data_IF_220761746176
#
_entry.id   IF_220761746176
#
_cell.length_a   1.000
_cell.length_b   1.000
_cell.length_c   1.000
_cell.angle_alpha   90.00
_cell.angle_beta   90.00
_cell.angle_gamma   90.00
#
_symmetry.space_group_name_H-M   'P 1'
#
loop_
_entity.id
_entity.type
_entity.pdbx_description
1 polymer ?
#
# COMPACT_ATOMS: atom_id res chain seq x y z
N UNK A 1 -18.49 -32.09 -38.56
CA UNK A 1 -17.89 -31.17 -37.36
C UNK A 1 -16.62 -31.50 -36.44
N UNK A 2 -15.40 -31.03 -36.77
CA UNK A 2 -14.21 -31.10 -36.20
C UNK A 2 -14.59 -30.93 -34.61
N UNK A 3 -14.35 -31.27 -33.16
CA UNK A 3 -13.98 -31.30 -32.20
C UNK A 3 -13.88 -29.82 -31.71
N UNK A 4 -14.49 -28.68 -30.88
CA UNK A 4 -13.96 -27.56 -30.63
C UNK A 4 -12.40 -28.02 -29.56
N UNK A 5 -11.90 -27.65 -29.61
CA UNK A 5 -10.33 -27.72 -29.10
C UNK A 5 -10.51 -27.04 -28.42
N UNK A 6 -9.54 -27.20 -27.20
CA UNK A 6 -9.60 -25.60 -26.12
C UNK A 6 -8.44 -24.87 -26.38
N UNK A 7 -7.04 -25.83 -26.53
CA UNK A 7 -5.58 -25.69 -27.13
C UNK A 7 -5.58 -25.77 -28.44
N UNK A 8 -4.48 -24.85 -29.01
CA UNK A 8 -4.15 -25.41 -30.58
C UNK A 8 -3.26 -26.46 -30.58
N UNK A 9 -3.31 -27.36 -31.51
CA UNK A 9 -3.02 -28.80 -31.78
C UNK A 9 -1.66 -29.02 -31.07
N UNK A 10 -0.97 -28.47 -31.16
CA UNK A 10 1.14 -28.11 -30.60
C UNK A 10 1.20 -27.42 -29.68
N UNK A 11 -0.05 -27.53 -28.48
CA UNK A 11 0.29 -26.99 -27.06
C UNK A 11 -0.76 -27.65 -26.44
N UNK A 12 -0.62 -28.15 -24.89
CA UNK A 12 -1.40 -28.75 -23.55
C UNK A 12 -1.38 -27.46 -22.69
N UNK A 13 -2.31 -27.83 -22.15
CA UNK A 13 -2.43 -26.64 -21.05
C UNK A 13 -1.64 -27.10 -19.90
N UNK A 14 -0.92 -28.75 -20.16
CA UNK A 14 0.05 -29.16 -18.94
C UNK A 14 1.32 -28.76 -19.33
N UNK A 15 2.07 -28.33 -20.26
CA UNK A 15 2.89 -27.53 -20.78
C UNK A 15 2.71 -26.03 -20.88
N UNK A 16 3.66 -25.54 -19.49
CA UNK A 16 3.73 -23.95 -19.59
C UNK A 16 4.53 -23.65 -19.64
N UNK A 17 5.74 -24.12 -20.30
CA UNK A 17 6.83 -23.56 -21.17
C UNK A 17 7.27 -24.28 -22.17
N UNK A 18 7.29 -23.58 -23.44
CA UNK A 18 7.71 -24.20 -24.50
C UNK A 18 8.45 -23.10 -25.74
N UNK A 19 9.10 -23.26 -26.27
CA UNK A 19 10.21 -22.55 -26.89
C UNK A 19 10.66 -21.14 -26.03
N UNK A 20 11.24 -21.40 -25.26
CA UNK A 20 11.41 -19.83 -24.77
C UNK A 20 10.86 -19.03 -24.51
N UNK A 21 9.23 -19.39 -24.37
CA UNK A 21 7.84 -18.61 -23.68
C UNK A 21 7.13 -19.49 -22.96
N UNK A 22 6.20 -18.67 -22.66
CA UNK A 22 4.72 -19.20 -21.72
C UNK A 22 3.78 -19.16 -22.94
N UNK A 23 3.08 -20.64 -23.03
CA UNK A 23 1.96 -20.72 -24.18
C UNK A 23 0.86 -19.44 -23.47
N UNK A 24 0.38 -19.16 -24.71
CA UNK A 24 -0.79 -17.98 -24.39
C UNK A 24 -2.21 -18.96 -23.83
N UNK A 25 -2.84 -20.26 -24.46
CA UNK A 25 -3.62 -20.53 -23.74
C UNK A 25 -3.35 -20.69 -22.43
N UNK A 26 -2.13 -21.29 -21.76
CA UNK A 26 -2.07 -21.56 -20.06
C UNK A 26 -2.51 -19.88 -19.67
N UNK A 27 -1.52 -19.13 -20.08
CA UNK A 27 -1.79 -17.20 -19.72
C UNK A 27 -2.81 -17.24 -19.44
N UNK A 28 -3.99 -17.26 -20.90
CA UNK A 28 -4.88 -16.47 -20.55
C UNK A 28 -5.89 -17.71 -19.64
N UNK A 29 -5.72 -18.59 -19.82
CA UNK A 29 -6.60 -19.69 -18.99
C UNK A 29 -6.28 -19.16 -17.50
N UNK A 30 -5.46 -19.47 -17.45
CA UNK A 30 -5.20 -19.22 -15.56
C UNK A 30 -5.39 -18.36 -15.20
N UNK A 31 -4.72 -16.45 -15.96
CA UNK A 31 -5.04 -15.32 -15.36
C UNK A 31 -6.53 -15.49 -15.01
N UNK A 32 -7.30 -15.52 -16.19
CA UNK A 32 -9.10 -15.24 -16.02
C UNK A 32 -9.76 -16.21 -15.16
N UNK A 33 -9.25 -17.49 -14.90
CA UNK A 33 -9.53 -18.51 -13.58
C UNK A 33 -8.98 -18.07 -12.18
N UNK A 34 -7.75 -17.32 -11.91
CA UNK A 34 -7.91 -16.47 -11.00
C UNK A 34 -7.80 -15.69 -10.45
N UNK A 35 -7.96 -14.27 -11.74
CA UNK A 35 -8.78 -13.42 -11.50
C UNK A 35 -10.55 -13.72 -10.60
N UNK A 36 -11.02 -14.23 -12.22
CA UNK A 36 -12.27 -13.95 -11.55
C UNK A 36 -12.89 -15.14 -10.39
N UNK A 37 -12.13 -16.24 -10.17
CA UNK A 37 -12.13 -16.85 -8.75
C UNK A 37 -12.14 -15.94 -7.57
N UNK A 38 -10.68 -15.32 -8.00
CA UNK A 38 -10.83 -14.33 -6.34
C UNK A 38 -11.71 -13.39 -6.62
N UNK A 39 -12.47 -12.60 -7.60
CA UNK A 39 -13.33 -11.75 -7.56
C UNK A 39 -14.94 -12.70 -7.03
N UNK A 40 -14.61 -13.25 -7.49
CA UNK A 40 -16.61 -14.23 -7.39
C UNK A 40 -16.38 -15.11 -5.43
N UNK A 41 -15.41 -15.08 -5.22
CA UNK A 41 -15.08 -15.30 -3.71
C UNK A 41 -15.50 -14.07 -2.87
N UNK A 42 -14.25 -13.85 -2.75
CA UNK A 42 -14.19 -12.60 -1.86
C UNK A 42 -15.49 -10.87 -2.53
N UNK A 43 -15.36 -10.97 -3.78
CA UNK A 43 -16.23 -10.01 -4.09
C UNK A 43 -17.83 -10.29 -3.62
N UNK A 44 -18.63 -11.53 -3.82
CA UNK A 44 -19.36 -11.72 -3.24
C UNK A 44 -19.66 -11.95 -1.69
N UNK A 45 -18.31 -12.14 -1.19
CA UNK A 45 -18.91 -11.77 0.09
C UNK A 45 -18.67 -10.48 1.00
N UNK A 46 -17.95 -10.01 0.08
CA UNK A 46 -18.00 -8.34 0.30
C UNK A 46 -19.47 -7.35 0.25
N UNK A 47 -20.11 -8.06 -1.13
CA UNK A 47 -21.41 -7.76 -1.37
C UNK A 47 -22.74 -7.98 -0.50
N UNK A 48 -22.22 -9.39 0.54
CA UNK A 48 -23.30 -9.88 1.19
C UNK A 48 -23.12 -9.19 2.35
N UNK A 49 -21.83 -8.58 2.64
CA UNK A 49 -21.77 -7.57 3.93
C UNK A 49 -22.25 -6.56 3.76
N UNK A 50 -21.86 -6.30 2.55
CA UNK A 50 -22.52 -4.54 2.36
C UNK A 50 -24.11 -4.41 2.31
N UNK A 51 -24.90 -5.56 1.69
CA UNK A 51 -26.02 -6.26 2.10
C UNK A 51 -26.82 -6.11 3.27
N UNK A 52 -26.05 -6.99 4.31
CA UNK A 52 -26.60 -7.30 5.68
C UNK A 52 -26.35 -6.14 6.96
N UNK A 53 -24.98 -5.05 6.58
CA UNK A 53 -24.42 -4.44 7.55
C UNK A 53 -24.37 -2.88 6.95
N UNK A 54 -24.34 -2.83 5.70
CA UNK A 54 -24.16 -1.69 5.08
C UNK A 54 -24.87 -0.59 5.47
N UNK A 55 -24.69 1.05 5.58
CA UNK A 55 -25.59 2.09 6.26
C UNK A 55 -25.24 2.91 4.92
N UNK A 56 -26.46 3.44 4.16
CA UNK A 56 -26.61 4.04 2.98
C UNK A 56 -25.92 5.65 3.85
N UNK A 57 -25.17 6.11 2.49
CA UNK A 57 -24.56 7.17 2.57
C UNK A 57 -25.45 8.27 2.00
N UNK A 58 -26.16 9.54 3.21
CA UNK A 58 -26.33 10.88 2.52
C UNK A 58 -25.72 11.21 1.28
N UNK A 59 -26.86 11.47 0.33
CA UNK A 59 -26.70 12.02 -0.99
C UNK A 59 -25.18 12.95 -1.10
N UNK A 60 -25.62 13.75 -0.12
CA UNK A 60 -25.30 15.69 0.38
C UNK A 60 -23.63 15.05 0.42
N UNK A 61 -23.61 14.12 0.98
CA UNK A 61 -22.13 13.77 1.43
C UNK A 61 -21.03 12.84 0.47
N UNK A 62 -21.99 12.75 -0.78
CA UNK A 62 -21.25 12.38 -2.14
C UNK A 62 -21.17 13.11 -3.15
N UNK A 63 -19.79 13.93 -2.96
CA UNK A 63 -19.20 14.93 -3.93
C UNK A 63 -19.29 14.35 -5.28
N UNK A 64 -19.31 14.91 -6.05
CA UNK A 64 -19.01 14.74 -7.35
C UNK A 64 -17.45 14.28 -7.86
N UNK A 65 -17.10 13.46 -8.50
CA UNK A 65 -15.26 12.99 -9.04
C UNK A 65 -15.58 13.05 -10.00
N UNK A 66 -14.87 14.05 -10.31
CA UNK A 66 -14.41 13.46 -12.01
C UNK A 66 -13.37 12.04 -12.53
N UNK A 67 -12.50 11.75 -11.26
CA UNK A 67 -11.62 10.61 -11.49
C UNK A 67 -12.56 9.42 -11.13
N UNK A 68 -13.65 9.55 -10.35
CA UNK A 68 -14.14 8.30 -10.20
C UNK A 68 -15.29 7.88 -11.54
N UNK A 69 -15.55 9.09 -12.35
CA UNK A 69 -16.44 8.64 -13.60
C UNK A 69 -15.47 8.26 -14.71
N UNK A 70 -14.46 8.88 -14.71
CA UNK A 70 -13.24 8.15 -15.64
C UNK A 70 -13.03 6.67 -15.30
N UNK A 71 -12.84 6.42 -14.15
CA UNK A 71 -12.04 4.84 -13.24
C UNK A 71 -13.61 4.11 -13.89
N UNK A 72 -14.95 4.05 -13.49
CA UNK A 72 -16.15 3.80 -14.24
C UNK A 72 -16.06 3.87 -15.66
N UNK A 73 -15.40 4.73 -16.44
CA UNK A 73 -15.36 4.37 -17.73
C UNK A 73 -14.59 3.45 -18.39
N UNK A 74 -13.49 3.46 -18.17
CA UNK A 74 -12.29 2.94 -18.32
C UNK A 74 -12.92 1.53 -17.83
N UNK A 75 -12.92 1.11 -16.93
CA UNK A 75 -13.44 -0.36 -16.11
C UNK A 75 -14.83 -0.98 -17.41
N UNK A 76 -15.39 -0.14 -17.74
CA UNK A 76 -16.51 -0.50 -18.81
C UNK A 76 -15.79 -0.54 -20.14
N UNK A 77 -14.56 0.04 -20.80
CA UNK A 77 -13.78 -0.08 -21.67
C UNK A 77 -13.28 -0.96 -22.18
N UNK A 78 -12.86 -2.19 -20.94
CA UNK A 78 -12.12 -3.22 -21.05
C UNK A 78 -12.99 -4.77 -21.30
N UNK A 79 -13.67 -4.89 -21.25
CA UNK A 79 -14.98 -5.90 -21.51
C UNK A 79 -14.99 -5.54 -22.94
N UNK A 80 -15.57 -4.26 -23.73
CA UNK A 80 -15.63 -4.05 -24.83
C UNK A 80 -13.95 -4.23 -25.50
N UNK A 81 -13.11 -3.92 -24.99
CA UNK A 81 -11.95 -4.71 -26.31
C UNK A 81 -11.88 -6.20 -25.82
N UNK A 82 -12.64 -7.29 -24.68
CA UNK A 82 -12.04 -8.47 -24.81
C UNK A 82 -12.91 -8.77 -25.99
N UNK A 83 -14.04 -8.16 -26.43
CA UNK A 83 -14.96 -8.67 -27.13
C UNK A 83 -14.17 -8.43 -28.70
N UNK A 84 -13.80 -7.30 -28.65
CA UNK A 84 -12.82 -6.81 -29.86
C UNK A 84 -12.17 -7.97 -30.61
N UNK A 85 -11.24 -7.81 -29.16
CA UNK A 85 -10.19 -9.23 -29.68
C UNK A 85 -10.97 -10.48 -29.81
N UNK A 86 -12.00 -10.60 -29.49
CA UNK A 86 -12.52 -12.13 -29.82
C UNK A 86 -12.71 -12.07 -31.03
N UNK A 87 -13.54 -11.48 -31.97
CA UNK A 87 -14.08 -10.90 -32.85
C UNK A 87 -13.55 -10.82 -34.36
N UNK A 88 -12.04 -10.03 -33.88
CA UNK A 88 -11.12 -10.05 -34.77
C UNK A 88 -9.98 -11.50 -34.76
N UNK A 89 -9.47 -11.61 -33.98
CA UNK A 89 -9.40 -13.09 -33.88
C UNK A 89 -10.06 -14.41 -34.35
N UNK A 90 -11.73 -14.08 -34.46
CA UNK A 90 -13.08 -15.30 -34.63
C UNK A 90 -13.46 -15.39 -35.86
N UNK A 91 -12.90 -13.66 -36.71
CA UNK A 91 -14.00 -13.97 -38.05
C UNK A 91 -13.47 -12.87 -38.74
N UNK A 92 -12.01 -11.97 -38.50
CA UNK A 92 -11.20 -11.15 -39.42
C UNK A 92 -10.33 -11.66 -39.82
N UNK A 93 -9.69 -12.25 -39.46
CA UNK A 93 -7.83 -13.12 -39.66
C UNK A 93 -7.64 -14.36 -39.90
N UNK A 94 -7.41 -14.50 -41.39
CA UNK A 94 -7.08 -15.21 -42.42
C UNK A 94 -6.78 -16.67 -41.16
N UNK A 95 -7.41 -18.03 -41.34
CA UNK A 95 -7.44 -19.11 -40.66
C UNK A 95 -7.83 -18.84 -39.31
N UNK A 96 -9.05 -18.05 -39.07
CA UNK A 96 -9.57 -17.70 -37.93
C UNK A 96 -10.07 -19.20 -37.59
N UNK A 97 -9.69 -19.37 -35.97
CA UNK A 97 -10.41 -20.68 -35.65
C UNK A 97 -10.63 -20.27 -33.78
N UNK A 98 -11.48 -20.64 -33.60
CA UNK A 98 -12.11 -20.05 -32.16
C UNK A 98 -11.76 -21.30 -31.33
N UNK A 99 -10.74 -21.21 -30.45
CA UNK A 99 -10.25 -22.07 -29.25
C UNK A 99 -10.78 -22.01 -27.88
N UNK A 100 -11.07 -22.76 -27.35
CA UNK A 100 -12.06 -22.82 -26.09
C UNK A 100 -11.22 -22.03 -25.24
N UNK A 101 -9.85 -21.18 -25.09
CA UNK A 101 -9.75 -20.66 -23.81
C UNK A 101 -10.01 -19.03 -24.32
N UNK A 102 -10.26 -18.52 -25.59
CA UNK A 102 -10.50 -17.27 -26.25
C UNK A 102 -12.05 -16.97 -25.22
N UNK A 103 -12.89 -18.14 -25.82
CA UNK A 103 -14.45 -17.93 -25.77
C UNK A 103 -14.34 -17.92 -23.42
N UNK A 104 -13.49 -18.65 -22.91
CA UNK A 104 -13.48 -18.68 -21.71
C UNK A 104 -13.07 -17.32 -21.33
N UNK A 105 -11.92 -16.64 -21.63
CA UNK A 105 -11.76 -15.31 -21.33
C UNK A 105 -12.53 -14.14 -21.54
N UNK A 106 -13.45 -14.62 -23.14
CA UNK A 106 -14.64 -13.46 -23.11
C UNK A 106 -15.45 -13.60 -22.02
N UNK A 107 -15.95 -14.57 -21.92
CA UNK A 107 -16.99 -15.03 -21.06
C UNK A 107 -16.57 -14.48 -19.67
N UNK A 108 -15.39 -14.89 -18.97
CA UNK A 108 -14.51 -14.15 -17.94
C UNK A 108 -14.79 -12.26 -18.06
N UNK A 109 -14.21 -11.36 -18.67
CA UNK A 109 -14.11 -10.92 -19.01
C UNK A 109 -15.40 -10.11 -18.82
N UNK A 110 -16.74 -10.40 -19.59
CA UNK A 110 -17.76 -9.80 -19.82
C UNK A 110 -18.39 -9.93 -18.11
N UNK A 111 -18.07 -11.31 -17.79
CA UNK A 111 -18.70 -11.05 -16.42
C UNK A 111 -18.08 -10.40 -15.19
N UNK A 112 -16.62 -10.55 -14.86
CA UNK A 112 -16.16 -9.75 -14.36
C UNK A 112 -15.92 -8.54 -13.79
N UNK A 113 -15.77 -7.47 -14.75
CA UNK A 113 -15.62 -6.59 -15.23
C UNK A 113 -16.65 -5.50 -14.42
N UNK A 114 -18.13 -6.15 -15.55
CA UNK A 114 -19.31 -5.78 -14.82
C UNK A 114 -19.53 -6.20 -13.25
N UNK A 115 -19.13 -6.74 -12.86
CA UNK A 115 -19.43 -7.62 -11.59
C UNK A 115 -18.66 -6.38 -10.60
N UNK A 116 -16.92 -6.13 -11.02
CA UNK A 116 -16.40 -5.15 -10.53
C UNK A 116 -16.97 -3.98 -10.31
N UNK A 117 -17.72 -2.79 -11.20
CA UNK A 117 -18.28 -1.64 -11.40
C UNK A 117 -19.38 -2.13 -10.80
N UNK A 118 -20.34 -3.03 -10.30
CA UNK A 118 -21.59 -2.80 -8.95
C UNK A 118 -20.84 -2.83 -7.85
N UNK A 119 -19.66 -3.66 -7.63
CA UNK A 119 -18.95 -3.59 -6.50
C UNK A 119 -18.67 -1.60 -5.80
N UNK A 120 -17.96 -1.34 -6.98
CA UNK A 120 -17.89 -0.29 -6.80
C UNK A 120 -18.66 1.16 -6.70
N UNK A 121 -19.44 0.73 -6.95
CA UNK A 121 -20.51 1.63 -6.83
C UNK A 121 -21.29 0.89 -5.40
N UNK A 122 -21.29 0.00 -5.21
CA UNK A 122 -21.88 -0.36 -3.56
C UNK A 122 -21.10 0.18 -2.67
N UNK A 123 -19.31 0.24 -2.72
CA UNK A 123 -18.95 1.09 -1.99
C UNK A 123 -18.95 2.45 -2.25
N UNK A 124 -19.00 2.85 -2.88
CA UNK A 124 -19.59 4.35 -2.87
C UNK A 124 -20.96 4.68 -2.03
N UNK A 125 -21.73 4.00 -2.18
CA UNK A 125 -23.37 4.38 -1.66
C UNK A 125 -23.50 3.44 -0.42
N UNK A 126 -22.45 2.76 0.38
CA UNK A 126 -22.64 1.61 1.31
C UNK A 126 -21.81 2.14 2.09
N UNK A 127 -21.45 2.69 3.30
CA UNK A 127 -20.29 2.45 4.32
C UNK A 127 -20.80 1.26 5.40
N UNK A 128 -19.14 0.39 5.76
CA UNK A 128 -19.41 -1.10 6.53
C UNK A 128 -18.97 -0.40 8.01
N UNK A 129 -19.76 -0.53 9.23
CA UNK A 129 -19.15 -0.26 10.41
C UNK A 129 -18.08 0.01 10.93
N UNK A 130 -16.92 -0.87 10.22
CA UNK A 130 -16.06 -1.39 11.16
C UNK A 130 -14.53 -0.73 10.65
N UNK A 131 -14.47 0.16 9.10
CA UNK A 131 -13.41 0.67 9.10
C UNK A 131 -13.27 2.77 8.54
N UNK A 132 -12.77 3.34 9.01
CA UNK A 132 -12.59 4.70 8.60
C UNK A 132 -12.07 4.16 7.47
N UNK A 133 -12.54 4.84 6.08
CA UNK A 133 -12.09 5.36 5.03
C UNK A 133 -10.82 5.96 4.72
N UNK A 134 -9.45 5.45 4.82
CA UNK A 134 -8.77 6.11 3.86
C UNK A 134 -8.49 5.07 2.60
N UNK A 135 -9.67 4.74 1.58
CA UNK A 135 -9.36 4.00 0.66
C UNK A 135 -10.86 3.09 0.31
N UNK A 136 -10.63 2.64 -0.91
CA UNK A 136 -11.32 1.25 -1.50
C UNK A 136 -11.06 0.20 -0.54
N UNK A 137 -12.22 -0.50 -0.02
CA UNK A 137 -12.12 -1.91 0.32
C UNK A 137 -11.02 -2.63 -0.85
N UNK A 138 -10.60 -3.29 0.44
CA UNK A 138 -9.21 -4.10 -0.06
C UNK A 138 -9.40 -5.19 -1.15
N UNK A 139 -10.99 -5.61 -1.16
CA UNK A 139 -10.71 -6.82 -2.15
C UNK A 139 -10.86 -5.87 -3.18
N UNK A 140 -11.65 -5.32 -3.71
CA UNK A 140 -11.26 -3.98 -4.94
C UNK A 140 -10.19 -3.78 -5.42
N UNK A 141 -8.99 -3.76 -4.59
CA UNK A 141 -8.08 -3.12 -4.73
C UNK A 141 -7.24 -4.30 -5.13
N UNK A 142 -7.34 -5.22 -4.24
CA UNK A 142 -6.47 -6.49 -5.08
C UNK A 142 -6.96 -6.89 -6.21
N UNK A 143 -8.23 -7.07 -6.82
CA UNK A 143 -8.87 -7.48 -8.01
C UNK A 143 -7.82 -6.65 -8.72
N UNK A 144 -7.75 -5.26 -8.68
CA UNK A 144 -7.02 -4.48 -9.93
C UNK A 144 -5.63 -4.55 -9.90
N UNK A 145 -4.81 -5.28 -8.90
CA UNK A 145 -3.37 -5.39 -8.48
C UNK A 145 -3.24 -6.89 -9.78
N UNK A 146 -4.37 -7.88 -9.30
CA UNK A 146 -4.25 -9.27 -9.78
C UNK A 146 -4.25 -8.79 -11.42
N UNK A 147 -5.37 -7.70 -11.86
CA UNK A 147 -5.22 -7.44 -13.47
C UNK A 147 -4.11 -6.60 -14.04
N UNK A 148 -3.50 -6.19 -12.97
CA UNK A 148 -2.04 -5.54 -13.46
C UNK A 148 -1.14 -6.29 -13.27
N UNK A 149 -0.94 -7.59 -12.47
CA UNK A 149 -0.38 -7.93 -12.78
C UNK A 149 -0.28 -9.15 -13.71
N UNK A 150 -1.54 -9.43 -14.07
CA UNK A 150 -1.96 -10.47 -15.10
C UNK A 150 -1.45 -10.00 -16.84
N UNK A 151 -1.46 -8.65 -16.73
CA UNK A 151 -1.19 -7.74 -17.97
C UNK A 151 0.91 -7.91 -18.32
N UNK A 152 1.03 -7.52 -17.11
CA UNK A 152 2.59 -7.65 -16.75
C UNK A 152 3.29 -8.90 -17.14
N UNK A 153 2.75 -10.22 -16.98
CA UNK A 153 3.16 -11.52 -17.18
C UNK A 153 3.21 -11.44 -18.34
N UNK A 154 2.54 -10.63 -19.27
CA UNK A 154 2.86 -10.87 -20.73
C UNK A 154 3.86 -10.46 -21.06
N UNK A 155 4.66 -9.76 -20.43
CA UNK A 155 6.41 -9.26 -21.09
C UNK A 155 7.23 -10.73 -20.88
N UNK A 156 6.76 -11.72 -20.37
CA UNK A 156 7.70 -13.39 -20.10
C UNK A 156 7.85 -13.17 -21.79
N UNK A 157 6.92 -13.00 -22.50
CA UNK A 157 6.85 -13.73 -23.63
C UNK A 157 7.43 -12.67 -24.93
N UNK A 158 8.24 -11.97 -24.40
CA UNK A 158 9.40 -10.68 -24.87
C UNK A 158 10.10 -11.38 -26.53
N UNK A 159 10.94 -13.10 -25.75
CA UNK A 159 11.49 -13.46 -26.46
C UNK A 159 11.43 -14.70 -27.19
N UNK A 160 10.06 -14.80 -27.52
CA UNK A 160 9.08 -16.29 -28.01
C UNK A 160 8.81 -15.51 -29.12
N UNK A 161 9.73 -16.76 -30.47
CA UNK A 161 9.40 -16.58 -31.68
C UNK A 161 7.87 -15.98 -32.30
N UNK A 162 7.26 -16.55 -31.97
CA UNK A 162 5.60 -16.64 -32.28
C UNK A 162 5.16 -15.54 -31.49
N UNK A 163 5.49 -14.91 -31.05
CA UNK A 163 4.94 -13.66 -30.15
C UNK A 163 4.25 -12.44 -30.77
N UNK A 164 3.67 -11.97 -31.30
CA UNK A 164 3.13 -10.80 -31.37
C UNK A 164 3.94 -9.31 -31.56
N UNK A 165 5.13 -9.04 -30.41
CA UNK A 165 5.93 -8.29 -30.23
C UNK A 165 6.89 -8.28 -31.50
N UNK A 166 6.66 -8.90 -32.38
CA UNK A 166 7.52 -8.93 -33.73
C UNK A 166 7.34 -8.18 -34.87
N UNK A 167 5.63 -8.17 -34.41
CA UNK A 167 4.85 -6.78 -35.39
C UNK A 167 5.44 -7.18 -36.86
N UNK A 168 5.99 -8.45 -37.36
CA UNK A 168 5.96 -8.72 -38.62
C UNK A 168 4.56 -9.10 -39.38
N UNK A 169 3.34 -9.54 -38.63
CA UNK A 169 1.64 -9.22 -39.58
C UNK A 169 1.03 -8.18 -38.93
N UNK A 170 -0.13 -8.01 -39.90
CA UNK A 170 -0.85 -6.61 -40.07
C UNK A 170 -1.66 -7.70 -38.46
N UNK A 171 -2.02 -8.76 -37.84
CA UNK A 171 -2.25 -9.45 -36.88
C UNK A 171 -1.67 -9.19 -35.58
N UNK A 172 -0.01 -9.20 -35.83
CA UNK A 172 0.91 -8.77 -34.35
C UNK A 172 0.41 -6.89 -34.35
N UNK A 173 0.44 -6.35 -35.37
CA UNK A 173 0.38 -5.29 -35.35
C UNK A 173 -1.42 -4.48 -34.07
N UNK A 174 -2.32 -5.17 -34.56
CA UNK A 174 -3.39 -5.29 -33.90
C UNK A 174 -3.46 -5.72 -32.65
N UNK A 175 -3.23 -6.74 -32.40
CA UNK A 175 -3.06 -7.30 -31.17
C UNK A 175 -2.07 -6.82 -30.05
N UNK A 176 -1.10 -5.93 -30.50
CA UNK A 176 -0.02 -5.38 -29.66
C UNK A 176 -0.81 -3.82 -29.59
N UNK A 177 -1.79 -3.27 -30.44
CA UNK A 177 -2.20 -2.25 -30.37
C UNK A 177 -3.68 -2.20 -29.22
N UNK A 178 -4.42 -3.89 -29.41
CA UNK A 178 -5.43 -3.90 -28.08
C UNK A 178 -4.49 -4.09 -26.79
N UNK A 179 -3.61 -4.30 -27.00
CA UNK A 179 -2.71 -4.52 -25.94
C UNK A 179 -2.13 -3.51 -25.10
N UNK A 180 -1.92 -2.64 -25.71
CA UNK A 180 -1.45 -1.48 -25.34
C UNK A 180 -2.26 -0.82 -24.93
N UNK A 181 -3.78 -0.43 -25.48
CA UNK A 181 -4.84 0.40 -24.82
C UNK A 181 -5.44 -0.69 -23.72
N UNK A 182 -5.48 -2.20 -23.34
CA UNK A 182 -5.78 -2.51 -22.01
C UNK A 182 -4.97 -1.96 -20.86
N UNK A 183 -3.31 -2.62 -21.54
CA UNK A 183 -2.62 -2.27 -20.67
C UNK A 183 -2.44 -0.55 -20.11
N UNK A 184 -2.55 0.05 -20.77
CA UNK A 184 -2.89 1.86 -20.30
C UNK A 184 -4.02 1.87 -19.97
N UNK A 185 -5.04 1.45 -19.70
CA UNK A 185 -6.32 0.98 -19.15
C UNK A 185 -6.38 1.02 -17.71
N UNK A 186 -5.91 -0.44 -17.69
CA UNK A 186 -5.80 -1.19 -16.47
C UNK A 186 -4.51 -0.23 -15.38
N UNK A 187 -3.48 -0.06 -15.70
CA UNK A 187 -2.41 0.75 -15.32
C UNK A 187 -3.05 1.83 -14.50
N UNK A 188 -4.08 3.10 -15.38
CA UNK A 188 -4.92 4.05 -14.97
C UNK A 188 -5.92 3.33 -13.87
N UNK A 189 -6.55 2.48 -13.71
CA UNK A 189 -7.88 1.79 -12.87
C UNK A 189 -6.72 1.49 -11.74
N UNK A 190 -5.62 1.30 -11.69
CA UNK A 190 -4.81 0.84 -10.69
C UNK A 190 -4.27 2.28 -9.55
N UNK A 191 -3.77 3.09 -10.54
CA UNK A 191 -2.94 4.03 -10.28
C UNK A 191 -4.37 4.81 -9.35
N UNK A 192 -5.50 5.02 -10.03
CA UNK A 192 -6.90 5.63 -9.24
C UNK A 192 -7.54 5.04 -8.70
N UNK A 193 -7.46 3.65 -8.48
CA UNK A 193 -7.76 2.70 -7.32
C UNK A 193 -7.10 2.90 -5.84
N UNK A 194 -5.47 3.53 -5.93
CA UNK A 194 -5.00 3.47 -4.61
C UNK A 194 -5.42 5.16 -4.60
N UNK A 195 -5.55 6.01 -4.85
CA UNK A 195 -6.02 7.32 -4.35
C UNK A 195 -7.35 7.23 -4.31
N UNK A 196 -8.25 6.14 -4.65
CA UNK A 196 -9.49 6.26 -4.08
C UNK A 196 -10.44 7.89 -4.17
N UNK A 197 -10.47 8.26 -5.32
CA UNK A 197 -11.22 9.37 -5.19
C UNK A 197 -12.70 9.69 -5.33
N UNK A 198 -13.36 8.56 -4.54
CA UNK A 198 -14.77 8.81 -4.31
C UNK A 198 -15.25 8.58 -3.23
N UNK A 199 -14.33 8.23 -2.02
CA UNK A 199 -14.64 8.10 -0.79
C UNK A 199 -14.07 9.67 0.08
N UNK A 200 -15.41 10.12 0.77
CA UNK A 200 -14.91 11.49 1.49
C UNK A 200 -13.77 11.08 2.45
N UNK A 201 -12.55 11.87 2.34
CA UNK A 201 -11.59 11.70 3.60
C UNK A 201 -12.66 13.04 4.62
N UNK A 202 -12.79 12.62 5.59
CA UNK A 202 -13.08 13.19 6.59
C UNK A 202 -12.41 13.86 7.65
N UNK A 203 -10.52 14.03 7.13
CA UNK A 203 -9.99 14.66 7.89
C UNK A 203 -8.78 15.50 7.08
N UNK A 204 -9.29 16.83 7.30
CA UNK A 204 -7.96 17.75 7.10
C UNK A 204 -7.44 17.68 8.34
N UNK A 205 -6.07 17.19 8.48
CA UNK A 205 -5.77 18.00 9.35
C UNK A 205 -5.53 19.54 9.29
N UNK A 206 -6.59 20.48 10.17
CA UNK A 206 -6.81 21.52 10.26
C UNK A 206 -4.60 21.72 10.54
N UNK A 207 -3.80 22.75 9.53
CA UNK A 207 -2.95 22.84 9.18
C UNK A 207 -3.19 23.72 10.67
N UNK A 208 -3.07 24.28 11.87
CA UNK A 208 -2.88 25.28 12.78
C UNK A 208 -1.38 25.81 12.75
N UNK A 209 -0.95 26.67 11.95
CA UNK A 209 0.31 27.54 11.75
C UNK A 209 -0.16 28.53 13.07
N UNK A 210 -0.01 27.71 13.56
CA UNK A 210 0.33 28.79 15.29
C UNK A 210 1.61 29.85 14.92
N UNK A 211 1.08 31.23 14.79
CA UNK A 211 1.89 32.54 15.16
C UNK A 211 2.66 32.28 16.42
N UNK A 212 3.76 31.95 16.69
CA UNK A 212 4.20 31.85 18.50
C UNK A 212 6.15 32.75 17.56
N UNK A 213 5.95 33.76 18.08
CA UNK A 213 6.45 34.74 18.19
C UNK A 213 8.19 33.89 19.07
N UNK A 214 9.28 34.07 18.86
CA UNK A 214 10.30 33.40 19.94
C UNK A 214 11.18 34.54 20.78
N UNK A 215 10.65 34.26 21.74
CA UNK A 215 11.35 34.41 22.63
C UNK A 215 12.64 34.19 22.69
N UNK A 216 13.69 34.93 23.04
CA UNK A 216 15.09 34.69 23.28
C UNK A 216 15.66 33.93 24.23
N UNK A 217 14.81 32.79 24.74
CA UNK A 217 15.98 32.15 25.97
C UNK A 217 16.50 30.88 25.58
N UNK A 218 17.44 30.52 25.79
CA UNK A 218 18.05 28.89 25.63
C UNK A 218 16.90 27.84 26.16
N UNK A 219 16.27 27.75 25.87
CA UNK A 219 15.16 26.83 25.42
C UNK A 219 15.71 24.80 26.09
N UNK A 220 17.30 24.78 25.22
CA UNK A 220 17.72 23.90 25.42
C UNK A 220 18.41 23.32 26.53
N UNK A 221 18.83 24.63 27.23
CA UNK A 221 20.00 23.95 28.35
C UNK A 221 19.18 23.78 29.63
N UNK A 222 17.46 23.52 29.56
CA UNK A 222 16.65 22.98 30.82
C UNK A 222 16.25 21.64 29.98
N UNK A 223 16.83 21.55 28.24
CA UNK A 223 15.43 20.14 27.86
C UNK A 223 16.12 18.92 28.49
N UNK A 224 17.38 18.79 28.24
CA UNK A 224 17.86 17.87 29.26
C UNK A 224 17.42 17.40 30.79
N UNK A 225 17.05 18.32 31.11
CA UNK A 225 16.51 18.20 33.20
C UNK A 225 15.18 17.48 32.87
N UNK A 226 14.18 18.82 31.68
CA UNK A 226 13.01 18.31 31.39
C UNK A 226 13.03 16.65 30.86
N UNK A 227 13.52 16.48 30.38
CA UNK A 227 13.49 15.49 29.47
C UNK A 227 13.67 13.96 30.68
N UNK A 228 14.89 13.89 31.74
CA UNK A 228 14.97 13.07 32.18
C UNK A 228 14.07 13.14 33.40
N UNK A 229 13.08 14.57 33.35
CA UNK A 229 12.05 13.87 34.35
C UNK A 229 10.74 13.36 34.22
N UNK A 230 10.71 12.90 32.58
CA UNK A 230 9.79 12.61 31.91
C UNK A 230 10.01 11.07 31.75
N UNK A 231 11.53 10.87 31.40
CA UNK A 231 11.51 9.57 31.25
C UNK A 231 11.39 8.29 32.41
N UNK A 232 11.05 8.61 33.18
CA UNK A 232 10.40 7.60 34.62
C UNK A 232 9.03 7.45 34.17
N UNK A 233 8.28 8.39 33.69
CA UNK A 233 7.24 7.78 33.16
C UNK A 233 6.78 6.83 31.94
N UNK A 234 7.79 6.97 30.78
CA UNK A 234 8.26 6.28 29.42
C UNK A 234 8.03 4.86 29.91
N UNK A 235 8.90 4.94 31.27
CA UNK A 235 9.55 3.44 31.25
C UNK A 235 8.64 2.81 32.59
N UNK A 236 7.65 1.57 32.00
CA UNK A 236 6.72 1.16 32.48
C UNK A 236 7.50 0.10 34.06
N UNK A 237 7.51 0.67 34.83
CA UNK A 237 7.99 -0.16 36.42
C UNK A 237 6.89 -1.49 36.59
N UNK A 238 5.72 -0.75 36.11
CA UNK A 238 4.93 -1.96 36.84
C UNK A 238 4.48 -2.94 36.26
N UNK A 239 4.71 -3.34 34.55
CA UNK A 239 4.42 -4.37 33.88
C UNK A 239 5.96 -5.24 33.32
N UNK A 240 6.24 -5.90 33.26
CA UNK A 240 7.20 -6.84 32.68
C UNK A 240 7.38 -6.66 30.76
N UNK A 241 5.78 -6.86 30.98
CA UNK A 241 5.07 -7.36 29.16
C UNK A 241 5.48 -5.58 28.42
N UNK A 242 5.44 -4.91 29.20
CA UNK A 242 5.56 -3.48 28.02
C UNK A 242 6.89 -2.91 28.64
N UNK A 243 7.87 -3.42 29.61
CA UNK A 243 8.96 -3.48 29.46
C UNK A 243 9.78 -4.10 28.07
N UNK A 244 9.21 -5.33 27.87
CA UNK A 244 9.73 -6.12 26.61
C UNK A 244 9.72 -5.74 25.35
N UNK A 245 8.22 -4.90 25.41
CA UNK A 245 7.46 -3.96 24.07
C UNK A 245 8.63 -2.47 24.00
N UNK A 246 9.02 -2.36 24.90
CA UNK A 246 9.97 -0.92 24.78
C UNK A 246 11.17 -1.44 24.29
N UNK A 247 11.68 -2.93 25.26
CA UNK A 247 12.99 -3.21 24.50
C UNK A 247 12.94 -3.35 22.97
N UNK A 248 11.89 -4.36 22.68
CA UNK A 248 11.88 -5.00 20.99
C UNK A 248 11.62 -3.41 20.17
N UNK A 249 10.48 -2.52 20.60
CA UNK A 249 10.62 -1.27 19.88
C UNK A 249 11.76 -0.65 19.36
N UNK A 250 12.76 -0.23 20.70
CA UNK A 250 13.45 0.13 20.65
C UNK A 250 14.96 -0.82 19.48
N UNK A 251 14.71 -1.97 19.55
CA UNK A 251 15.55 -2.89 18.67
C UNK A 251 15.06 -2.75 17.12
N UNK A 252 14.16 -2.57 17.21
CA UNK A 252 13.03 -2.47 15.68
C UNK A 252 13.78 -0.74 15.64
N UNK A 253 13.86 0.17 15.79
CA UNK A 253 14.08 1.25 15.60
C UNK A 253 16.05 0.98 15.27
N UNK A 254 16.71 0.72 16.38
CA UNK A 254 17.89 0.27 15.78
C UNK A 254 18.23 -0.41 14.40
N UNK A 255 17.34 -1.49 14.31
CA UNK A 255 17.17 -2.05 13.23
C UNK A 255 17.12 -1.04 11.85
N UNK A 256 15.68 -0.39 11.77
CA UNK A 256 15.65 0.23 11.14
C UNK A 256 16.61 1.12 10.08
N UNK A 257 17.56 1.80 11.08
CA UNK A 257 18.85 2.58 11.02
C UNK A 257 19.65 2.41 10.44
N UNK A 258 19.90 0.61 10.91
CA UNK A 258 20.81 0.12 10.13
C UNK A 258 20.69 -0.60 8.81
N UNK A 259 19.51 -0.80 8.32
CA UNK A 259 18.80 -1.08 7.40
C UNK A 259 19.30 0.04 6.20
N UNK A 260 18.91 1.20 6.71
CA UNK A 260 19.06 2.56 6.29
C UNK A 260 20.48 2.52 5.54
N UNK A 261 21.85 2.44 6.43
CA UNK A 261 23.14 2.27 6.07
C UNK A 261 23.08 1.52 4.76
N UNK A 262 22.67 -0.09 5.03
CA UNK A 262 23.24 -0.86 4.24
C UNK A 262 22.91 -0.94 3.11
N UNK A 263 21.65 -0.18 2.56
CA UNK A 263 20.78 0.20 1.41
C UNK A 263 21.86 0.64 0.45
N UNK A 264 22.27 1.88 0.29
CA UNK A 264 23.27 2.27 -0.29
C UNK A 264 24.39 1.61 -0.51
N UNK A 265 24.97 1.00 0.60
CA UNK A 265 26.58 0.15 0.96
C UNK A 265 26.24 -1.34 -0.54
N UNK A 266 24.76 -2.01 -0.41
CA UNK A 266 24.43 -3.23 -0.86
C UNK A 266 23.79 -2.82 -2.69
N UNK A 267 23.80 -1.11 -2.94
CA UNK A 267 23.22 -0.79 -3.87
C UNK A 267 25.15 -0.40 -4.69
N UNK A 268 25.95 0.16 -3.96
CA UNK A 268 27.53 0.17 -4.26
C UNK A 268 28.12 -1.34 -4.88
N UNK A 269 27.62 -2.46 -4.36
CA UNK A 269 28.51 -3.74 -4.65
C UNK A 269 27.73 -4.07 -5.98
N UNK A 270 26.42 -3.76 -5.76
CA UNK A 270 25.65 -3.93 -7.31
C UNK A 270 26.51 -3.50 -8.58
N UNK A 271 26.80 -2.00 -8.34
CA UNK A 271 26.86 -1.20 -9.12
C UNK A 271 28.68 -1.58 -9.05
N UNK A 272 29.43 -1.78 -8.69
CA UNK A 272 31.11 -2.42 -8.82
C UNK A 272 30.47 -3.67 -9.63
N UNK A 273 29.81 -4.57 -9.08
CA UNK A 273 29.81 -6.20 -9.74
C UNK A 273 29.65 -5.91 -11.03
N UNK A 274 29.12 -4.82 -11.41
CA UNK A 274 29.33 -4.64 -13.03
C UNK A 274 30.11 -4.15 -13.71
N UNK A 275 30.93 -4.01 -13.20
CA UNK A 275 32.27 -2.63 -13.64
C UNK A 275 33.60 -4.22 -13.46
N UNK A 276 33.50 -4.90 -13.18
CA UNK A 276 34.72 -6.22 -12.85
C UNK A 276 34.20 -6.92 -13.99
N UNK A 277 35.05 -7.86 -14.84
CA UNK A 277 35.70 -8.19 -15.73
C UNK A 277 36.51 -9.77 -15.12
N UNK A 278 35.72 -10.79 -15.37
CA UNK A 278 34.68 -11.51 -16.06
C UNK A 278 33.48 -11.51 -15.14
N UNK A 279 32.25 -10.82 -16.08
CA UNK A 279 31.23 -10.39 -16.00
C UNK A 279 29.95 -11.79 -15.03
N UNK A 280 30.00 -11.62 -13.82
CA UNK A 280 29.40 -12.71 -13.15
C UNK A 280 27.84 -12.27 -12.51
N UNK A 281 26.88 -12.55 -12.90
CA UNK A 281 25.69 -11.92 -11.93
C UNK A 281 25.43 -12.93 -11.00
N UNK A 282 25.80 -11.46 -9.79
CA UNK A 282 25.59 -12.00 -8.61
C UNK A 282 24.16 -11.20 -7.78
N UNK A 283 23.37 -12.46 -8.10
CA UNK A 283 22.25 -12.89 -7.79
C UNK A 283 21.92 -12.25 -5.87
N UNK A 284 22.79 -12.89 -5.25
CA UNK A 284 22.99 -12.83 -4.30
C UNK A 284 22.40 -11.20 -3.47
N UNK A 285 23.39 -10.08 -4.12
CA UNK A 285 23.61 -9.20 -3.59
C UNK A 285 21.90 -8.24 -4.40
N UNK A 286 21.55 -9.09 -5.37
CA UNK A 286 20.18 -7.95 -5.87
C UNK A 286 19.44 -8.64 -4.59
N UNK A 287 19.34 -9.86 -4.43
CA UNK A 287 17.83 -10.76 -3.32
C UNK A 287 18.27 -10.12 -1.97
N UNK A 288 19.45 -9.43 -1.38
CA UNK A 288 19.45 -8.96 -0.05
C UNK A 288 19.29 -7.59 -0.53
N UNK A 289 19.75 -6.99 -1.28
CA UNK A 289 18.83 -5.47 -1.70
C UNK A 289 17.75 -4.70 -1.86
N UNK A 290 16.51 -5.93 -2.51
CA UNK A 290 15.20 -6.08 -2.57
C UNK A 290 15.24 -6.11 -1.21
N UNK A 291 15.47 -7.04 -0.41
CA UNK A 291 14.71 -7.67 0.92
C UNK A 291 15.10 -6.36 1.81
N UNK A 292 16.33 -5.65 1.96
CA UNK A 292 16.53 -4.26 2.73
C UNK A 292 15.44 -3.39 1.92
N UNK A 293 15.41 -2.73 0.75
CA UNK A 293 14.47 -2.27 0.31
C UNK A 293 13.08 -2.59 0.79
N UNK A 294 12.54 -3.74 0.93
CA UNK A 294 11.15 -4.09 1.66
C UNK A 294 11.10 -3.66 2.85
N UNK A 295 11.69 -4.22 3.74
CA UNK A 295 12.16 -3.68 5.21
C UNK A 295 12.13 -2.18 5.60
N UNK A 296 12.53 -1.49 4.02
CA UNK A 296 12.46 0.23 4.45
C UNK A 296 11.76 0.46 4.38
N UNK A 297 10.64 0.18 2.93
CA UNK A 297 9.42 0.49 2.69
C UNK A 297 9.66 1.57 0.94
N UNK A 298 10.72 0.58 0.72
CA UNK A 298 11.39 1.31 -0.65
C UNK A 298 10.62 0.84 -2.07
N UNK A 299 9.52 0.53 -2.11
CA UNK A 299 8.85 0.07 -3.56
C UNK A 299 7.79 1.17 -4.18
N UNK A 300 7.15 1.79 -2.70
CA UNK A 300 6.21 2.76 -3.42
C UNK A 300 5.78 3.39 -2.46
N UNK A 301 6.51 4.68 -1.27
CA UNK A 301 5.86 5.40 -0.64
C UNK A 301 5.33 4.82 0.34
N UNK A 302 5.23 3.71 0.77
CA UNK A 302 4.71 2.77 1.78
C UNK A 302 5.35 2.99 2.86
N UNK A 303 5.64 3.10 4.17
CA UNK A 303 6.13 3.32 5.21
C UNK A 303 6.80 1.45 5.09
N UNK A 304 7.73 1.19 5.25
CA UNK A 304 8.55 -0.16 5.43
C UNK A 304 7.96 -0.83 6.74
N UNK A 305 8.24 -2.81 6.25
CA UNK A 305 7.46 -3.16 7.34
C UNK A 305 8.26 -2.74 8.68
N UNK A 306 9.58 -2.50 8.74
CA UNK A 306 9.94 -2.48 10.56
C UNK A 306 9.26 -1.31 11.01
N UNK A 307 9.01 -0.06 10.19
CA UNK A 307 8.32 1.64 10.67
C UNK A 307 6.84 1.02 10.85
N UNK A 308 6.38 0.35 10.32
CA UNK A 308 5.04 -0.04 10.38
C UNK A 308 4.46 -0.93 11.74
N UNK A 309 5.67 -2.40 12.01
CA UNK A 309 5.79 -3.06 12.93
C UNK A 309 6.22 -1.91 14.84
N UNK A 310 6.88 -1.04 14.58
CA UNK A 310 7.58 -0.30 15.60
C UNK A 310 6.45 0.57 16.03
N UNK A 311 5.90 1.10 14.63
CA UNK A 311 4.49 1.91 15.45
C UNK A 311 3.29 1.48 16.07
N UNK A 312 3.04 0.05 15.43
CA UNK A 312 1.97 -0.83 16.13
C UNK A 312 2.07 -1.43 17.54
N UNK A 313 3.96 -1.67 18.10
CA UNK A 313 4.08 -1.64 18.86
C UNK A 313 4.23 -0.52 20.17
N UNK A 314 4.10 0.56 19.39
CA UNK A 314 4.14 1.88 20.18
C UNK A 314 3.23 2.30 20.62
N UNK A 315 1.83 2.09 19.34
CA UNK A 315 0.42 2.56 19.82
C UNK A 315 0.35 1.93 21.52
N UNK A 316 0.47 0.83 22.00
CA UNK A 316 0.19 0.50 23.49
C UNK A 316 0.81 1.19 24.50
N UNK A 317 2.41 1.50 24.26
CA UNK A 317 3.32 2.35 24.94
C UNK A 317 3.25 3.35 24.90
N UNK A 318 2.41 4.16 24.08
CA UNK A 318 1.84 5.50 24.17
C UNK A 318 0.34 6.02 25.07
N UNK A 319 -0.41 4.93 24.68
CA UNK A 319 -1.61 4.93 25.77
C UNK A 319 -0.99 4.53 27.20
N UNK A 320 -0.19 3.70 27.62
CA UNK A 320 0.00 3.56 29.03
C UNK A 320 0.52 4.52 29.59
N UNK A 321 1.57 5.52 28.98
CA UNK A 321 2.28 6.66 29.08
C UNK A 321 1.22 7.73 29.36
N UNK A 322 0.57 7.79 27.93
CA UNK A 322 -0.42 8.60 28.36
C UNK A 322 -1.36 8.83 29.86
N UNK A 323 -2.02 7.13 29.93
CA UNK A 323 -2.51 6.78 31.19
C UNK A 323 -2.48 7.36 32.67
N UNK A 324 -1.08 7.14 32.73
CA UNK A 324 -0.03 7.23 33.89
C UNK A 324 0.26 8.81 34.27
N UNK A 325 0.18 9.50 32.99
CA UNK A 325 0.55 11.12 33.16
C UNK A 325 -0.67 11.74 33.48
N UNK A 326 -1.79 11.42 33.05
CA UNK A 326 -2.86 11.86 33.43
C UNK A 326 -3.59 11.53 34.83
N UNK A 327 -3.35 10.02 35.13
CA UNK A 327 -3.59 9.90 36.18
C UNK A 327 -2.65 10.79 37.11
N UNK A 328 -1.48 11.17 37.27
CA UNK A 328 -0.47 11.83 38.22
C UNK A 328 -0.92 13.37 37.99
N UNK A 329 -0.89 13.96 37.29
CA UNK A 329 -1.81 14.96 36.97
C UNK A 329 -3.26 15.27 37.46
N UNK A 330 -4.23 14.25 37.45
CA UNK A 330 -5.00 14.46 37.81
C UNK A 330 -4.88 14.51 39.20
N UNK A 331 -3.85 13.24 40.24
CA UNK A 331 -3.91 13.23 41.33
C UNK A 331 -3.30 14.44 42.32
N UNK A 332 -2.08 15.18 41.52
CA UNK A 332 -1.55 16.44 42.26
C UNK A 332 -2.66 17.75 41.41
N UNK A 333 -3.50 17.36 40.77
CA UNK A 333 -4.69 18.77 40.39
C UNK A 333 -5.88 17.99 41.96
N UNK A 334 -6.04 17.24 42.26
CA UNK A 334 -7.09 16.95 43.74
C UNK A 334 -6.30 17.20 44.93
N UNK A 335 -4.94 17.41 44.95
CA UNK A 335 -4.12 17.76 46.14
C UNK A 335 -4.54 19.17 46.17
N UNK A 336 -4.72 19.69 45.33
CA UNK A 336 -4.75 21.27 45.42
C UNK A 336 -5.28 22.24 46.39
N UNK A 337 -5.25 23.03 46.89
CA UNK A 337 -6.25 24.21 47.63
C UNK A 337 -7.55 24.41 47.59
N UNK A 338 -8.82 24.20 48.33
CA UNK A 338 -10.16 24.95 47.76
C UNK A 338 -10.02 26.10 47.06
N UNK A 339 -9.29 26.95 47.68
CA UNK A 339 -8.69 28.32 47.30
C UNK A 339 -8.76 27.86 45.86
N UNK A 340 -7.25 27.96 44.96
CA UNK A 340 -7.54 27.23 44.41
C UNK A 340 -8.04 26.75 42.75
N UNK A 341 -9.39 26.08 43.59
CA UNK A 341 -10.08 25.60 42.67
C UNK A 341 -11.40 26.33 42.66
N UNK A 342 -11.86 27.25 43.47
CA UNK A 342 -12.97 28.15 43.55
C UNK A 342 -12.46 29.68 42.20
N UNK A 343 -11.18 29.93 41.96
CA UNK A 343 -10.39 30.69 41.50
C UNK A 343 -10.63 30.50 39.61
N UNK A 344 -10.99 29.08 39.27
CA UNK A 344 -10.37 28.63 38.07
C UNK A 344 -12.07 27.59 37.73
N UNK A 345 -12.35 27.42 36.13
CA UNK A 345 -13.56 26.83 35.51
C UNK A 345 -12.91 25.26 35.58
N UNK A 346 -13.73 24.61 35.87
CA UNK A 346 -13.15 22.78 35.73
C UNK A 346 -12.82 22.67 34.30
N UNK A 347 -13.38 23.04 33.56
CA UNK A 347 -13.81 22.75 31.92
C UNK A 347 -12.25 23.57 31.45
N UNK A 348 -11.79 24.60 31.66
CA UNK A 348 -10.73 25.70 31.49
C UNK A 348 -8.80 24.17 31.73
N UNK A 349 -9.24 24.17 33.03
CA UNK A 349 -8.14 23.49 33.90
C UNK A 349 -8.28 21.77 32.80
N UNK A 350 -9.12 21.25 32.67
CA UNK A 350 -9.17 20.17 32.21
C UNK A 350 -8.74 19.97 31.08
N UNK A 351 -9.32 20.98 30.10
CA UNK A 351 -8.43 21.49 28.51
C UNK A 351 -7.38 21.61 28.79
N UNK A 352 -6.63 22.52 29.67
CA UNK A 352 -5.40 22.59 30.25
C UNK A 352 -4.49 21.12 30.06
N UNK A 353 -5.13 20.58 31.31
CA UNK A 353 -4.34 19.20 31.35
C UNK A 353 -4.53 18.42 29.83
N UNK A 354 -5.43 18.28 29.45
CA UNK A 354 -5.36 17.36 28.27
C UNK A 354 -4.56 17.57 26.95
N UNK A 355 -4.77 18.91 26.49
CA UNK A 355 -3.71 19.27 26.00
C UNK A 355 -2.02 19.26 26.47
N UNK A 356 -1.54 19.55 27.51
CA UNK A 356 -0.35 19.25 28.09
C UNK A 356 0.10 18.14 28.09
N UNK A 357 -1.17 16.81 28.13
CA UNK A 357 -0.53 15.38 28.03
C UNK A 357 -0.22 14.98 26.71
N UNK A 358 -1.18 15.58 25.82
CA UNK A 358 -0.98 15.57 23.92
C UNK A 358 -0.08 16.02 23.60
N UNK A 359 0.51 17.61 24.19
CA UNK A 359 1.79 18.25 23.82
C UNK A 359 2.81 16.92 24.24
N UNK A 360 2.84 17.02 25.61
CA UNK A 360 3.79 15.89 26.04
C UNK A 360 4.04 14.87 25.52
N UNK A 361 3.61 14.16 25.12
CA UNK A 361 3.40 12.94 24.04
C UNK A 361 4.06 12.61 22.64
N UNK A 362 3.00 13.97 21.96
CA UNK A 362 3.55 14.38 20.96
C UNK A 362 5.33 14.50 20.78
N UNK A 363 5.61 15.46 21.42
CA UNK A 363 7.00 16.19 21.87
C UNK A 363 7.71 15.02 21.72
N UNK A 364 7.56 13.56 22.50
CA UNK A 364 8.61 12.54 23.26
C UNK A 364 8.18 11.41 21.95
N UNK A 365 7.31 11.71 21.18
CA UNK A 365 7.11 10.75 20.02
C UNK A 365 8.07 11.19 18.60
N UNK A 366 7.99 12.57 18.95
CA UNK A 366 8.84 13.61 18.31
C UNK A 366 10.48 13.13 18.42
N UNK A 367 10.93 13.27 19.71
CA UNK A 367 12.27 13.09 20.01
C UNK A 367 12.73 11.94 20.05
N UNK A 368 12.12 10.31 20.31
CA UNK A 368 12.38 9.35 20.22
C UNK A 368 12.21 8.98 18.43
N UNK A 369 11.65 9.12 17.69
CA UNK A 369 11.67 8.60 16.29
C UNK A 369 11.93 9.68 15.41
N UNK A 370 12.09 11.02 15.95
CA UNK A 370 12.66 12.18 14.50
C UNK A 370 13.84 12.47 15.00
N UNK A 371 14.22 12.84 16.24
CA UNK A 371 15.49 13.54 16.50
C UNK A 371 15.96 12.52 16.49
N UNK A 372 16.41 12.01 18.03
CA UNK A 372 17.17 10.99 17.86
C UNK A 372 17.78 10.24 17.07
N UNK A 373 16.69 9.83 16.09
CA UNK A 373 17.20 8.66 14.99
C UNK A 373 17.83 9.76 14.15
N UNK A 374 17.77 10.71 13.80
CA UNK A 374 18.21 11.51 12.93
C UNK A 374 19.70 11.91 13.26
N UNK A 375 19.73 12.31 14.92
CA UNK A 375 21.15 12.87 14.89
C UNK A 375 22.25 11.15 15.20
N UNK A 376 21.71 9.79 15.44
CA UNK A 376 22.52 8.85 14.97
C UNK A 376 23.03 8.62 13.10
N UNK A 377 21.62 8.52 12.67
CA UNK A 377 21.93 9.12 11.50
C UNK A 377 23.32 10.03 10.49
N UNK A 378 22.90 11.20 11.27
CA UNK A 378 24.76 12.31 11.07
C UNK A 378 25.88 11.56 11.41
N UNK A 379 25.28 11.64 12.89
CA UNK A 379 26.81 10.68 13.62
C UNK A 379 27.34 9.34 12.29
N UNK A 380 26.73 8.61 12.44
CA UNK A 380 26.97 7.38 11.00
C UNK A 380 27.38 7.96 9.76
N UNK A 381 26.91 9.08 9.41
CA UNK A 381 27.32 9.30 8.10
C UNK A 381 28.71 10.13 8.03
N UNK A 382 29.02 10.97 8.89
CA UNK A 382 30.25 11.32 9.15
C UNK A 382 31.18 10.72 9.62
N UNK A 383 31.38 9.43 10.05
CA UNK A 383 32.14 8.34 10.45
C UNK A 383 32.42 7.69 9.14
N UNK A 384 31.55 7.13 8.79
CA UNK A 384 31.40 6.76 7.15
C UNK A 384 32.57 7.63 6.54
N UNK A 385 31.71 8.68 5.86
CA UNK A 385 32.85 9.83 5.45
C UNK A 385 34.31 9.68 5.62
N UNK A 386 34.43 10.23 7.12
CA UNK A 386 35.67 10.12 7.34
C UNK A 386 36.30 8.44 7.07
N UNK A 387 35.80 7.66 6.88
CA UNK A 387 36.22 6.37 6.78
C UNK A 387 36.62 5.92 5.25
N UNK A 388 36.03 5.97 4.81
CA UNK A 388 36.08 6.03 3.55
C UNK A 388 36.71 6.94 2.54
#
# INVERSE_FOLDING_TARGET
>A
MQPLQYCPTNVSMSVVWSNHGISQCFLDTVSAAVISGFLLVFGTIQLLMYRRYGTENSPAQIGRSRMYNFQVFLLALLPVLAVVRFVLEGFVFEGARVYGFMILALCVALFAYPYSIVLLVKERYYLLPSLPTRGHGLVLLLFWTLLFIAQNVVFVNLNYEKAWFHLSTVKDKVEFGLFVVRYTATLFIFVIGLRAPGITSTFQPEEYESLANPENQSTFRNAWHKMRTLMPFLWPKKDCVLQFRVIFCFVLLLGGRVINLYVPIYNKKIVDSLSERPLAFRWDWVLIYVGFKFLQGGGTGSMGLLNNLRSFLWIRIQQYTTREIEVELFRHLHSLSLRWHLNRKTGEVLRVMDRGTDSINNLLNYILFSIAPTIVDILVAVVFFIMA
#
